data_IF_695206401902
#
_entry.id   IF_695206401902
#
_cell.length_a   1.000
_cell.length_b   1.000
_cell.length_c   1.000
_cell.angle_alpha   90.00
_cell.angle_beta   90.00
_cell.angle_gamma   90.00
#
_symmetry.space_group_name_H-M   'P 1'
#
loop_
_entity.id
_entity.type
_entity.pdbx_description
1 polymer ?
#
# COMPACT_ATOMS: atom_id res chain seq x y z
N UNK A 1 1.21 -2.69 14.28
CA UNK A 1 2.73 -2.80 13.69
C UNK A 1 2.30 -2.17 12.50
N UNK A 2 2.92 -1.00 12.39
CA UNK A 2 2.78 -0.59 10.94
C UNK A 2 4.22 -0.86 10.02
N UNK A 3 3.71 -1.66 8.65
CA UNK A 3 4.82 -1.97 7.54
C UNK A 3 5.13 -1.42 6.47
N UNK A 4 6.37 -0.47 6.76
CA UNK A 4 7.15 0.25 6.16
C UNK A 4 8.14 0.03 4.92
N UNK A 5 8.38 -1.51 4.80
CA UNK A 5 8.71 -1.94 3.83
C UNK A 5 9.14 -1.56 2.48
N UNK A 6 10.24 -1.34 1.06
CA UNK A 6 10.35 -0.91 0.01
C UNK A 6 8.83 -1.35 -0.45
N UNK A 7 8.56 -0.60 -1.72
CA UNK A 7 7.21 -1.41 -2.67
C UNK A 7 7.41 -1.59 -3.93
N UNK A 8 8.60 -2.76 -3.07
CA UNK A 8 8.99 -3.99 -4.34
C UNK A 8 8.49 -5.29 -4.18
N UNK A 9 8.90 -5.86 -5.38
CA UNK A 9 8.54 -7.36 -4.91
C UNK A 9 8.99 -8.23 -3.82
N UNK A 10 9.99 -7.63 -3.28
CA UNK A 10 10.95 -8.47 -2.64
C UNK A 10 9.98 -7.75 -0.80
N UNK A 11 10.04 -6.45 -1.00
CA UNK A 11 9.33 -5.47 -0.09
C UNK A 11 8.06 -6.12 0.09
N UNK A 12 7.11 -6.24 -0.64
CA UNK A 12 5.49 -6.89 -0.49
C UNK A 12 5.90 -7.94 0.20
N UNK A 13 6.38 -9.34 -0.50
CA UNK A 13 6.41 -10.45 -0.04
C UNK A 13 7.06 -10.83 1.29
N UNK A 14 7.67 -9.57 1.85
CA UNK A 14 8.17 -9.52 3.44
C UNK A 14 6.85 -8.80 3.87
N UNK A 15 6.42 -7.50 3.67
CA UNK A 15 5.36 -7.17 3.98
C UNK A 15 4.47 -8.14 4.65
N UNK A 16 3.57 -9.11 4.01
CA UNK A 16 2.82 -10.01 3.90
C UNK A 16 3.30 -11.02 4.70
N UNK A 17 4.28 -11.65 4.44
CA UNK A 17 5.27 -12.37 6.06
C UNK A 17 4.89 -12.19 6.74
N UNK A 18 5.14 -10.53 7.15
CA UNK A 18 5.04 -10.15 9.30
C UNK A 18 3.57 -9.99 8.93
N UNK A 19 2.59 -9.45 7.99
CA UNK A 19 1.56 -9.65 8.28
C UNK A 19 0.54 -10.65 8.67
N UNK A 20 0.94 -12.19 8.17
CA UNK A 20 0.50 -13.23 8.83
C UNK A 20 1.26 -13.87 9.69
N UNK A 21 2.39 -13.07 10.33
CA UNK A 21 2.61 -13.65 11.64
C UNK A 21 2.27 -12.95 12.47
N UNK A 22 1.83 -11.36 12.29
CA UNK A 22 1.01 -10.26 13.14
C UNK A 22 -0.28 -11.24 13.09
N UNK A 23 -1.50 -11.52 12.50
CA UNK A 23 -2.20 -12.01 12.55
C UNK A 23 -2.39 -13.64 13.45
N UNK A 24 -1.66 -14.33 12.94
CA UNK A 24 -0.90 -15.73 14.27
C UNK A 24 -1.04 -14.89 15.83
N UNK A 25 -0.46 -13.88 16.08
CA UNK A 25 -0.32 -13.20 17.29
C UNK A 25 -1.70 -12.22 17.87
N UNK A 26 -2.71 -11.95 16.81
CA UNK A 26 -4.03 -11.01 17.19
C UNK A 26 -3.27 -9.84 17.25
N UNK A 27 -1.98 -9.23 16.63
CA UNK A 27 -1.58 -8.36 16.54
C UNK A 27 -1.89 -7.06 15.98
N UNK A 28 -2.86 -6.42 15.37
CA UNK A 28 -3.63 -5.86 14.36
C UNK A 28 -1.93 -4.99 13.43
N UNK A 29 -2.12 -5.58 12.23
CA UNK A 29 -0.84 -5.26 11.39
C UNK A 29 -1.87 -4.14 10.42
N UNK A 30 -0.93 -2.57 9.22
CA UNK A 30 -1.04 -2.01 8.23
C UNK A 30 -0.15 -1.68 7.20
N UNK A 31 -0.25 -1.37 6.57
CA UNK A 31 0.80 -1.26 5.30
C UNK A 31 0.95 0.27 5.08
N UNK A 32 1.54 0.81 4.63
CA UNK A 32 1.52 2.31 4.49
C UNK A 32 1.07 2.19 2.75
N UNK A 33 0.27 3.31 2.56
CA UNK A 33 -0.25 3.82 1.40
C UNK A 33 0.62 3.65 -0.11
N UNK A 34 0.19 2.89 -0.89
CA UNK A 34 0.30 2.89 -2.30
C UNK A 34 0.03 3.48 -3.15
N UNK A 35 0.52 4.66 -3.85
CA UNK A 35 -0.37 5.37 -4.86
C UNK A 35 0.29 6.61 -5.66
N UNK A 36 -0.32 7.62 -6.00
CA UNK A 36 0.07 8.71 -6.82
C UNK A 36 1.13 9.97 -5.59
N UNK A 37 2.02 9.97 -5.51
CA UNK A 37 2.82 11.08 -4.78
C UNK A 37 2.03 12.82 -5.32
N UNK A 38 1.34 13.40 -4.05
CA UNK A 38 0.95 14.27 -3.97
C UNK A 38 1.83 15.32 -4.86
N UNK A 39 1.50 16.23 -5.63
CA UNK A 39 2.06 16.96 -6.85
C UNK A 39 2.45 16.18 -8.18
N UNK A 40 1.98 14.77 -8.25
CA UNK A 40 2.10 13.99 -9.23
C UNK A 40 1.50 14.28 -10.55
N UNK A 41 1.77 14.37 -11.41
CA UNK A 41 0.86 14.30 -12.54
C UNK A 41 0.93 13.15 -13.62
N UNK A 42 -0.54 12.64 -13.66
CA UNK A 42 -0.90 11.33 -14.26
C UNK A 42 0.09 11.13 -15.41
N UNK A 43 0.48 11.95 -16.62
CA UNK A 43 1.22 11.40 -17.97
C UNK A 43 2.50 10.98 -17.47
N UNK A 44 3.27 11.35 -16.18
CA UNK A 44 4.64 10.94 -15.99
C UNK A 44 4.53 10.15 -14.67
N UNK A 45 3.51 8.75 -14.76
CA UNK A 45 3.07 8.17 -13.64
C UNK A 45 3.15 6.82 -14.45
N UNK A 46 4.28 5.67 -13.70
CA UNK A 46 4.14 4.46 -14.52
C UNK A 46 2.86 3.80 -14.13
N UNK A 47 2.98 2.65 -14.90
CA UNK A 47 1.36 1.69 -14.64
C UNK A 47 1.80 1.42 -13.27
N UNK A 48 2.48 0.53 -12.53
CA UNK A 48 1.88 0.00 -11.62
C UNK A 48 1.81 0.87 -10.61
N UNK A 49 2.14 2.03 -10.54
CA UNK A 49 1.84 3.49 -9.38
C UNK A 49 -0.12 3.66 -9.13
N UNK A 50 -0.15 3.43 -10.93
CA UNK A 50 -1.32 4.02 -11.21
C UNK A 50 -2.44 2.49 -10.96
N UNK A 51 -1.92 1.12 -10.85
CA UNK A 51 -2.34 0.09 -10.52
C UNK A 51 -3.07 0.00 -8.84
N UNK A 52 -1.83 0.33 -8.09
CA UNK A 52 -1.90 0.83 -6.22
C UNK A 52 -2.94 1.68 -6.67
N UNK A 53 -2.65 2.76 -6.95
CA UNK A 53 -3.96 4.26 -6.45
C UNK A 53 -5.26 3.77 -6.35
N UNK A 54 -5.14 2.92 -7.96
CA UNK A 54 -6.63 2.67 -8.46
C UNK A 54 -7.13 1.22 -7.84
N UNK A 55 -6.23 0.44 -7.27
CA UNK A 55 -6.89 -0.60 -6.04
C UNK A 55 -6.93 -0.15 -4.54
N UNK A 56 -6.00 0.79 -4.31
CA UNK A 56 -6.47 1.11 -2.93
C UNK A 56 -7.38 3.26 -2.53
N UNK A 57 -8.15 2.95 -4.17
CA UNK A 57 -8.92 4.39 -4.09
C UNK A 57 -10.17 4.12 -3.11
N UNK A 58 -10.09 4.71 -2.30
CA UNK A 58 -11.46 5.34 -1.50
C UNK A 58 -12.63 6.25 -1.94
N UNK A 59 -13.70 5.34 -1.99
CA UNK A 59 -15.14 6.48 -2.00
C UNK A 59 -14.88 7.52 -1.23
N UNK A 60 -14.97 8.55 -2.19
CA UNK A 60 -15.32 9.88 -1.11
C UNK A 60 -16.77 10.11 -0.75
N UNK A 61 -17.35 9.50 0.25
CA UNK A 61 -18.66 9.85 1.04
C UNK A 61 -18.34 11.54 0.92
N UNK A 62 -19.37 12.26 0.55
CA UNK A 62 -19.62 13.56 0.78
C UNK A 62 -20.67 13.15 2.27
N UNK A 63 -19.94 13.97 3.77
CA UNK A 63 -21.13 13.69 4.53
C UNK A 63 -21.06 15.83 4.43
#
# INVERSE_FOLDING_TARGET
>A
VILATNPTVEGETTAHYIAQLCHRYKVAASRIAHGIPVGGELDLLDGMTLMHAFSGRRVVSQN
#
